data_IF_877843798784
#
_entry.id   IF_877843798784
#
_cell.length_a   1.000
_cell.length_b   1.000
_cell.length_c   1.000
_cell.angle_alpha   90.00
_cell.angle_beta   90.00
_cell.angle_gamma   90.00
#
_symmetry.space_group_name_H-M   'P 1'
#
loop_
_entity.id
_entity.type
_entity.pdbx_description
1 polymer ?
#
# COMPACT_ATOMS: atom_id res chain seq x y z
N UNK A 1 5.71 -24.44 33.61
CA UNK A 1 6.78 -23.29 33.83
C UNK A 1 6.96 -23.07 32.57
N UNK A 2 6.36 -22.07 31.79
CA UNK A 2 6.44 -22.28 30.31
C UNK A 2 7.68 -22.14 30.00
N UNK A 3 8.47 -22.83 28.94
CA UNK A 3 10.31 -22.19 28.50
C UNK A 3 9.76 -21.37 27.72
N UNK A 4 9.30 -19.86 27.39
CA UNK A 4 9.72 -19.15 26.79
C UNK A 4 10.87 -19.22 25.95
N UNK A 5 11.21 -19.79 24.90
CA UNK A 5 12.98 -20.26 24.36
C UNK A 5 13.17 -18.91 23.45
N UNK A 6 13.71 -18.24 24.60
CA UNK A 6 14.14 -16.80 23.90
C UNK A 6 15.25 -16.37 22.19
N UNK A 7 14.35 -16.17 21.45
CA UNK A 7 15.05 -16.27 20.21
C UNK A 7 16.06 -15.24 19.80
N UNK A 8 17.30 -15.56 19.77
CA UNK A 8 18.30 -14.76 19.45
C UNK A 8 18.41 -14.14 18.97
N UNK A 9 17.90 -12.90 18.67
CA UNK A 9 18.68 -11.94 17.52
C UNK A 9 19.73 -11.70 16.81
N UNK A 10 20.19 -11.82 16.14
CA UNK A 10 21.47 -11.77 14.98
C UNK A 10 21.53 -10.26 14.60
N UNK A 11 22.65 -9.57 14.40
CA UNK A 11 22.83 -8.17 14.11
C UNK A 11 23.39 -8.69 12.36
N UNK A 12 22.79 -8.00 11.59
CA UNK A 12 23.17 -8.03 10.01
C UNK A 12 23.99 -7.07 9.59
N UNK A 13 24.57 -6.47 10.58
CA UNK A 13 25.51 -5.59 9.73
C UNK A 13 26.85 -6.13 9.13
N UNK A 14 27.56 -5.64 8.53
CA UNK A 14 28.59 -6.51 8.03
C UNK A 14 29.84 -6.00 8.69
N UNK A 15 30.70 -7.62 8.99
CA UNK A 15 31.61 -7.27 10.18
C UNK A 15 31.06 -6.91 11.42
N UNK A 16 29.86 -7.41 11.74
CA UNK A 16 29.43 -7.12 12.89
C UNK A 16 29.08 -8.83 13.67
N UNK A 17 29.24 -9.40 15.04
CA UNK A 17 28.93 -10.75 15.00
C UNK A 17 28.14 -10.47 16.75
N UNK A 18 27.65 -9.13 16.67
CA UNK A 18 26.81 -9.20 18.28
C UNK A 18 25.64 -9.77 17.88
N UNK A 19 24.94 -10.39 18.73
CA UNK A 19 23.51 -10.95 18.79
C UNK A 19 23.13 -10.67 20.46
N UNK A 20 21.78 -10.50 20.67
CA UNK A 20 20.87 -10.03 21.36
C UNK A 20 19.96 -10.59 21.56
N UNK A 21 19.74 -10.80 22.77
CA UNK A 21 18.17 -11.64 22.99
C UNK A 21 16.73 -10.87 23.47
N UNK A 22 16.52 -9.51 22.66
CA UNK A 22 16.17 -8.56 22.76
C UNK A 22 15.87 -7.86 21.53
N UNK A 23 14.93 -7.51 21.18
CA UNK A 23 14.69 -6.34 19.45
C UNK A 23 15.53 -5.08 19.90
N UNK A 24 15.04 -4.93 20.90
CA UNK A 24 15.48 -3.55 21.95
C UNK A 24 17.14 -3.48 22.30
N UNK A 25 17.96 -4.19 22.12
CA UNK A 25 19.08 -4.53 22.55
C UNK A 25 19.66 -3.89 21.30
N UNK A 26 19.27 -5.35 20.44
CA UNK A 26 19.63 -5.32 18.99
C UNK A 26 19.16 -3.58 18.24
N UNK A 27 18.32 -3.04 18.89
CA UNK A 27 18.05 -1.47 18.36
C UNK A 27 19.30 -0.48 18.45
N UNK A 28 19.34 -0.41 19.66
CA UNK A 28 20.30 0.44 20.78
C UNK A 28 21.73 0.16 19.46
N UNK A 29 22.04 -1.19 19.58
CA UNK A 29 23.63 -1.37 19.22
C UNK A 29 23.50 -1.10 17.82
N UNK A 30 22.14 -0.71 17.05
CA UNK A 30 22.56 -0.62 14.75
C UNK A 30 22.61 0.69 15.57
N UNK A 31 21.68 1.80 16.36
CA UNK A 31 21.80 3.25 16.42
C UNK A 31 23.37 4.06 17.18
N UNK A 32 24.00 3.01 18.01
CA UNK A 32 25.48 3.53 18.41
C UNK A 32 26.08 2.48 18.00
N UNK A 33 26.40 1.83 16.83
CA UNK A 33 27.27 1.09 16.61
C UNK A 33 27.19 1.34 15.07
N UNK A 34 26.09 1.30 14.73
CA UNK A 34 25.80 1.41 12.84
C UNK A 34 24.71 2.78 12.72
N UNK A 35 25.37 3.97 12.88
CA UNK A 35 24.68 5.41 12.66
C UNK A 35 24.48 5.45 11.06
N UNK A 36 23.02 5.80 10.58
CA UNK A 36 23.47 6.28 9.38
C UNK A 36 22.83 6.04 8.10
N UNK A 37 22.49 4.59 7.89
CA UNK A 37 22.27 4.14 6.83
C UNK A 37 20.85 3.12 6.20
N UNK A 38 20.30 2.85 7.33
CA UNK A 38 19.66 2.19 7.53
C UNK A 38 17.63 3.06 7.84
N UNK A 39 17.72 4.45 8.29
CA UNK A 39 16.90 5.08 8.10
C UNK A 39 16.04 5.62 7.33
N UNK A 40 14.86 5.64 6.52
CA UNK A 40 13.88 6.41 5.89
C UNK A 40 14.13 7.50 6.19
N UNK A 41 14.42 8.71 5.08
CA UNK A 41 14.43 9.91 4.57
C UNK A 41 13.33 10.22 4.80
N UNK A 42 11.85 10.31 3.84
CA UNK A 42 10.64 10.60 4.00
C UNK A 42 9.90 10.35 5.45
N UNK A 43 10.52 9.34 6.34
CA UNK A 43 9.62 9.32 7.25
C UNK A 43 10.26 9.02 8.79
N UNK A 44 11.26 8.45 8.60
CA UNK A 44 12.76 8.69 9.75
C UNK A 44 12.60 7.30 10.56
N UNK A 45 11.91 6.21 9.83
CA UNK A 45 11.64 4.65 10.36
C UNK A 45 12.99 3.52 9.97
N UNK A 46 13.75 3.26 10.96
CA UNK A 46 14.76 2.69 11.24
C UNK A 46 14.72 1.32 10.65
N UNK A 47 15.76 0.95 9.82
CA UNK A 47 15.64 -0.59 9.75
C UNK A 47 16.58 -1.24 9.97
N UNK A 48 16.47 -3.02 10.11
CA UNK A 48 17.32 -3.57 10.52
C UNK A 48 18.93 -3.94 9.48
N UNK A 49 18.38 -3.62 7.91
CA UNK A 49 18.71 -3.79 6.59
C UNK A 49 18.39 -2.73 5.74
N UNK A 50 19.55 -2.55 4.37
CA UNK A 50 19.13 -1.26 3.56
C UNK A 50 17.99 -1.84 2.46
N UNK A 51 18.08 -3.32 2.66
CA UNK A 51 16.96 -3.74 1.63
C UNK A 51 15.76 -3.77 2.00
N UNK A 52 15.01 -3.87 3.40
CA UNK A 52 14.33 -3.89 4.22
C UNK A 52 13.77 -2.43 3.81
N UNK A 53 14.47 -1.14 3.77
CA UNK A 53 14.92 0.49 4.12
C UNK A 53 14.36 0.45 2.35
N UNK A 54 14.97 -0.25 2.15
CA UNK A 54 14.75 -0.28 0.18
C UNK A 54 13.17 0.13 -0.47
N UNK A 55 12.48 -1.53 -0.04
CA UNK A 55 11.55 -2.03 0.08
C UNK A 55 10.21 -1.00 0.87
N UNK A 56 10.84 -0.55 1.70
CA UNK A 56 9.55 0.43 2.38
C UNK A 56 10.00 1.68 1.75
N UNK A 57 11.13 2.39 1.36
CA UNK A 57 11.02 2.95 0.31
C UNK A 57 10.02 3.36 -1.01
N UNK A 58 10.42 2.16 -1.45
CA UNK A 58 9.44 1.58 -2.87
C UNK A 58 7.60 1.85 -2.36
N UNK A 59 7.13 1.70 -1.29
CA UNK A 59 6.19 2.28 -1.26
C UNK A 59 5.91 3.44 -0.81
N UNK A 60 6.67 4.38 -0.89
CA UNK A 60 6.88 6.06 -0.81
C UNK A 60 6.52 6.29 -2.53
N UNK A 61 7.79 5.42 -3.52
CA UNK A 61 7.78 5.55 -5.18
C UNK A 61 6.58 5.00 -5.71
N UNK A 62 6.54 3.99 -5.50
CA UNK A 62 5.23 2.77 -6.28
C UNK A 62 3.58 3.67 -6.23
N UNK A 63 3.73 3.63 -7.99
CA UNK A 63 2.48 4.21 -8.31
C UNK A 63 1.46 3.03 -8.54
N UNK A 64 1.45 2.71 -7.67
CA UNK A 64 0.00 1.41 -7.08
C UNK A 64 -0.64 1.83 -5.74
N UNK A 65 -1.34 3.18 -5.44
CA UNK A 65 -2.30 3.47 -4.81
C UNK A 65 -3.60 3.23 -5.38
N UNK A 66 -4.79 2.31 -4.57
CA UNK A 66 -5.75 2.12 -5.66
C UNK A 66 -6.62 3.56 -5.65
N UNK A 67 -6.32 4.16 -6.39
CA UNK A 67 -7.24 5.40 -7.08
C UNK A 67 -8.76 5.07 -6.58
N UNK A 68 -9.65 6.24 -6.20
CA UNK A 68 -11.09 6.00 -6.40
C UNK A 68 -11.38 6.45 -7.37
N UNK A 69 -12.30 5.43 -8.29
CA UNK A 69 -12.88 5.74 -9.53
C UNK A 69 -14.27 6.68 -10.01
N UNK A 70 -14.58 7.24 -9.02
CA UNK A 70 -15.25 8.25 -8.69
C UNK A 70 -14.88 9.74 -9.12
N UNK A 71 -15.90 10.36 -10.24
CA UNK A 71 -15.17 11.29 -10.93
C UNK A 71 -15.73 12.68 -9.75
N UNK A 72 -14.70 13.44 -9.98
CA UNK A 72 -14.31 14.65 -8.55
C UNK A 72 -13.32 13.97 -7.35
N UNK A 73 -13.51 12.63 -6.98
CA UNK A 73 -12.69 12.15 -5.92
C UNK A 73 -11.02 11.72 -6.02
N UNK A 74 -9.73 12.50 -6.07
CA UNK A 74 -8.92 12.65 -6.12
C UNK A 74 -8.06 11.57 -4.94
N UNK A 75 -8.83 10.83 -4.45
CA UNK A 75 -8.24 9.53 -3.17
C UNK A 75 -7.98 9.18 -3.76
N UNK A 76 -6.17 8.22 -3.25
CA UNK A 76 -5.67 7.19 -2.93
C UNK A 76 -4.97 6.36 -2.42
N UNK A 77 -5.44 4.51 -2.37
CA UNK A 77 -4.97 3.85 -1.12
C UNK A 77 -4.13 3.35 -1.36
N UNK A 78 -3.16 2.60 -0.68
CA UNK A 78 -2.29 1.78 -0.59
C UNK A 78 -2.79 0.48 -0.51
N UNK A 79 -3.36 -0.18 -0.37
CA UNK A 79 -4.03 -1.13 -0.06
C UNK A 79 -5.75 -1.19 -0.66
N UNK A 80 -6.16 -2.22 -1.24
CA UNK A 80 -7.27 -2.03 -1.59
C UNK A 80 -8.41 -2.61 -0.70
N UNK A 81 -8.22 -2.75 0.48
CA UNK A 81 -9.11 -3.03 1.98
C UNK A 81 -9.86 -1.64 2.31
N UNK A 82 -8.65 -0.66 2.17
CA UNK A 82 -8.45 0.78 2.49
C UNK A 82 -9.48 1.65 1.51
N UNK A 83 -9.43 0.83 0.08
CA UNK A 83 -10.08 1.84 -0.93
C UNK A 83 -11.51 1.12 -0.86
N UNK A 84 -11.88 0.06 -0.64
CA UNK A 84 -13.00 -0.97 -0.27
C UNK A 84 -13.63 0.18 0.51
N UNK A 85 -13.43 0.52 2.01
CA UNK A 85 -13.92 1.43 2.73
C UNK A 85 -13.96 2.21 2.92
N UNK A 86 -13.09 3.24 2.23
CA UNK A 86 -13.42 4.54 1.28
C UNK A 86 -14.96 4.94 0.26
N UNK A 87 -14.63 3.71 -0.66
CA UNK A 87 -15.97 3.73 -1.06
C UNK A 87 -16.67 3.37 -0.76
N UNK A 88 -17.47 2.37 0.10
CA UNK A 88 -18.52 2.29 1.07
C UNK A 88 -19.29 3.16 1.66
N UNK A 89 -17.99 3.91 2.73
CA UNK A 89 -18.31 5.11 3.13
C UNK A 89 -18.64 6.37 2.36
N UNK A 90 -17.76 7.00 1.51
CA UNK A 90 -17.90 8.27 0.91
C UNK A 90 -18.73 7.94 -0.22
N UNK A 91 -18.81 7.13 -1.19
CA UNK A 91 -19.43 6.62 -2.46
C UNK A 91 -20.30 5.57 -2.53
N UNK A 92 -20.79 4.94 -1.06
CA UNK A 92 -21.44 3.91 -1.43
C UNK A 92 -23.18 4.30 -1.53
N UNK A 93 -23.79 5.56 -1.97
CA UNK A 93 -25.04 5.77 -2.31
C UNK A 93 -24.81 5.86 -3.63
N UNK A 94 -24.18 6.49 -4.31
CA UNK A 94 -23.77 6.42 -5.65
C UNK A 94 -23.85 5.48 -6.37
N UNK A 95 -22.67 4.40 -5.54
CA UNK A 95 -22.72 3.01 -6.19
C UNK A 95 -23.71 2.37 -5.95
N UNK A 96 -25.01 2.55 -5.35
CA UNK A 96 -25.97 1.76 -4.99
C UNK A 96 -27.04 1.84 -5.61
N UNK A 97 -27.36 3.55 -6.09
CA UNK A 97 -28.16 3.87 -7.30
C UNK A 97 -27.47 3.48 -8.40
N UNK A 98 -26.46 3.64 -8.73
CA UNK A 98 -25.83 2.74 -10.02
C UNK A 98 -26.07 1.38 -10.52
N UNK A 99 -26.29 0.60 -9.43
CA UNK A 99 -26.31 -0.86 -9.28
C UNK A 99 -28.02 -1.27 -9.35
N UNK A 100 -28.87 0.41 -8.96
CA UNK A 100 -29.84 -0.31 -8.89
C UNK A 100 -30.80 0.26 -10.40
N UNK A 101 -30.03 1.38 -11.09
CA UNK A 101 -30.48 1.14 -12.19
C UNK A 101 -29.93 0.21 -13.39
N UNK A 102 -28.38 -0.09 -13.29
CA UNK A 102 -28.42 -1.13 -14.42
C UNK A 102 -29.38 -2.48 -14.19
N UNK A 103 -29.79 -2.72 -12.95
CA UNK A 103 -31.22 -3.89 -12.35
C UNK A 103 -32.29 -3.66 -13.15
N UNK A 104 -32.59 -2.72 -13.66
CA UNK A 104 -33.40 -2.61 -14.23
C UNK A 104 -33.74 -2.51 -15.77
N UNK A 105 -32.39 -2.41 -16.22
CA UNK A 105 -32.41 -2.49 -17.87
C UNK A 105 -31.50 -4.55 -18.15
N UNK A 106 -33.00 -4.72 -18.24
CA UNK A 106 -32.50 -6.22 -18.17
C UNK A 106 -31.33 -7.00 -19.34
N UNK A 107 -30.87 -8.22 -19.82
CA UNK A 107 -29.68 -8.44 -20.56
C UNK A 107 -30.38 -7.81 -22.22
N UNK A 108 -31.42 -7.51 -22.79
CA UNK A 108 -31.92 -7.38 -23.61
C UNK A 108 -31.59 -5.81 -24.85
N UNK A 109 -31.45 -4.98 -23.81
CA UNK A 109 -31.68 -3.96 -24.09
C UNK A 109 -30.04 -3.18 -24.51
N UNK A 110 -29.39 -4.17 -25.02
CA UNK A 110 -27.78 -3.56 -24.85
C UNK A 110 -27.19 -3.21 -26.49
N UNK A 111 -28.12 -3.63 -27.54
CA UNK A 111 -28.16 -3.25 -28.84
C UNK A 111 -28.85 -2.28 -29.55
N UNK A 112 -29.11 -1.46 -28.98
CA UNK A 112 -30.07 -0.22 -29.56
C UNK A 112 -29.15 1.44 -29.48
N UNK A 113 -28.24 1.35 -28.54
CA UNK A 113 -27.05 2.42 -28.34
C UNK A 113 -26.37 2.13 -28.45
N UNK A 114 -26.11 2.71 -30.25
CA UNK A 114 -24.85 3.19 -30.76
C UNK A 114 -24.42 3.97 -30.19
N UNK A 115 -22.46 4.01 -29.60
CA UNK A 115 -22.04 5.03 -29.05
C UNK A 115 -21.62 6.21 -29.78
N UNK A 116 -22.34 7.52 -30.05
CA UNK A 116 -21.41 8.53 -30.70
C UNK A 116 -20.35 8.68 -30.68
N UNK A 117 -19.38 8.22 -31.02
CA UNK A 117 -17.94 8.48 -31.54
C UNK A 117 -17.19 7.72 -32.37
N UNK A 118 -17.60 8.47 -33.25
CA UNK A 118 -17.52 8.53 -34.93
C UNK A 118 -16.03 9.32 -34.59
N UNK A 119 -14.94 8.84 -34.61
CA UNK A 119 -13.68 9.68 -34.60
C UNK A 119 -13.53 9.81 -35.95
N UNK A 120 -13.89 10.74 -36.70
CA UNK A 120 -13.61 11.43 -37.83
C UNK A 120 -11.82 11.22 -38.16
N UNK A 121 -11.21 10.50 -38.93
CA UNK A 121 -10.38 11.14 -39.27
C UNK A 121 -10.14 12.08 -40.23
N UNK A 122 -9.24 13.30 -39.82
CA UNK A 122 -9.22 13.99 -40.90
C UNK A 122 -8.12 13.76 -41.79
N UNK A 123 -8.04 14.51 -43.08
CA UNK A 123 -7.51 14.20 -44.32
C UNK A 123 -5.93 15.05 -44.20
#
# INVERSE_FOLDING_TARGET
>A
MADHENEIIKCRFWNCAKQFETAEELRDHIAEDHPGDNVCEHCGQAFLDKGSQAFHKKKHDAPTAFKCFIDGCDHAYWRADSLGTHLLSKHGELIRQAVDQFRKFGPHDLVTHSPPFVIEARD
#
